data_IF_124501627217
#
_entry.id   IF_124501627217
#
_cell.length_a   1.000
_cell.length_b   1.000
_cell.length_c   1.000
_cell.angle_alpha   90.00
_cell.angle_beta   90.00
_cell.angle_gamma   90.00
#
_symmetry.space_group_name_H-M   'P 1'
#
loop_
_entity.id
_entity.type
_entity.pdbx_description
1 polymer ?
#
# COMPACT_ATOMS: atom_id res chain seq x y z
N UNK A 1 -10.84 -12.79 16.25
CA UNK A 1 -10.00 -12.08 15.15
C UNK A 1 -11.20 -11.64 14.03
N UNK A 2 -11.42 -10.27 13.13
CA UNK A 2 -12.94 -10.16 12.35
C UNK A 2 -12.49 -10.85 11.26
N UNK A 3 -11.48 -10.81 10.63
CA UNK A 3 -11.01 -11.69 9.28
C UNK A 3 -10.18 -12.73 9.48
N UNK A 4 -10.02 -13.52 8.80
CA UNK A 4 -9.80 -14.39 8.25
C UNK A 4 -8.20 -14.41 7.79
N UNK A 5 -7.45 -15.47 7.59
CA UNK A 5 -6.00 -14.94 7.36
C UNK A 5 -6.10 -14.97 5.74
N UNK A 6 -7.46 -15.55 5.10
CA UNK A 6 -7.16 -15.54 3.47
C UNK A 6 -8.24 -13.73 3.61
N UNK A 7 -9.27 -13.54 4.22
CA UNK A 7 -9.68 -11.99 3.86
C UNK A 7 -8.70 -11.08 3.84
N UNK A 8 -7.57 -11.44 5.18
CA UNK A 8 -6.74 -10.45 5.60
C UNK A 8 -5.10 -10.47 4.11
N UNK A 9 -4.79 -12.00 3.56
CA UNK A 9 -4.54 -11.51 1.95
C UNK A 9 -5.20 -11.07 1.03
N UNK A 10 -6.52 -10.81 1.44
CA UNK A 10 -7.34 -10.18 0.19
C UNK A 10 -7.19 -8.71 0.09
N UNK A 11 -7.45 -8.50 1.95
CA UNK A 11 -7.23 -6.66 1.86
C UNK A 11 -5.83 -6.26 1.41
N UNK A 12 -4.86 -6.97 1.24
CA UNK A 12 -3.32 -6.47 1.12
C UNK A 12 -3.05 -6.88 -0.49
N UNK A 13 -3.35 -7.83 -1.19
CA UNK A 13 -3.18 -7.61 -2.53
C UNK A 13 -4.62 -6.73 -3.08
N UNK A 14 -5.42 -6.34 -2.62
CA UNK A 14 -6.21 -5.18 -3.21
C UNK A 14 -5.24 -3.80 -3.03
N UNK A 15 -5.04 -3.33 -1.39
CA UNK A 15 -4.83 -2.72 -1.40
C UNK A 15 -3.36 -2.23 -2.24
N UNK A 16 -2.85 -3.15 -2.34
CA UNK A 16 -1.28 -3.40 -3.11
C UNK A 16 -1.73 -2.44 -5.23
N UNK A 17 -3.05 -2.94 -5.15
CA UNK A 17 -3.69 -2.43 -6.74
C UNK A 17 -4.12 -0.89 -6.71
N UNK A 18 -4.09 -0.35 -5.39
CA UNK A 18 -4.75 0.84 -4.59
C UNK A 18 -6.07 0.99 -4.61
N UNK A 19 -7.26 -0.24 -4.83
CA UNK A 19 -8.28 -0.64 -4.88
C UNK A 19 -9.15 0.58 -4.04
N UNK A 20 -9.95 0.77 -3.80
CA UNK A 20 -10.95 1.56 -2.57
C UNK A 20 -11.72 1.25 -1.68
N UNK A 21 -11.27 1.42 -0.41
CA UNK A 21 -11.87 0.59 0.26
C UNK A 21 -13.29 0.22 0.78
N UNK A 22 -13.82 1.04 0.14
CA UNK A 22 -15.37 0.62 0.02
C UNK A 22 -15.90 -0.27 -1.05
N UNK A 23 -15.15 -0.55 -2.19
CA UNK A 23 -15.11 -1.56 -3.02
C UNK A 23 -14.64 -2.84 -2.54
N UNK A 24 -13.36 -3.19 -1.56
CA UNK A 24 -12.79 -3.99 -0.75
C UNK A 24 -14.16 -4.58 0.64
N UNK A 25 -14.85 -3.49 0.67
CA UNK A 25 -16.11 -4.05 1.81
C UNK A 25 -16.99 -4.07 1.34
N UNK A 26 -17.39 -3.96 -0.16
CA UNK A 26 -18.33 -4.46 -0.91
C UNK A 26 -17.71 -6.05 -1.34
N UNK A 27 -16.88 -6.44 -1.50
CA UNK A 27 -16.22 -7.89 -1.88
C UNK A 27 -16.14 -8.59 -0.70
N UNK A 28 -16.20 -8.00 0.59
CA UNK A 28 -15.83 -8.90 2.22
C UNK A 28 -17.29 -9.05 2.31
N UNK A 29 -18.14 -8.52 1.46
CA UNK A 29 -19.79 -8.31 2.90
C UNK A 29 -19.64 -7.45 3.99
N UNK A 30 -19.09 -6.45 4.26
CA UNK A 30 -19.25 -5.83 5.30
C UNK A 30 -19.60 -4.43 4.68
N UNK A 31 -19.99 -3.59 5.96
CA UNK A 31 -20.14 -2.04 5.68
C UNK A 31 -18.74 -1.59 5.90
N UNK A 32 -18.79 -0.22 4.90
CA UNK A 32 -17.55 0.21 4.11
C UNK A 32 -16.82 1.00 5.86
N UNK A 33 -18.02 1.51 6.48
CA UNK A 33 -17.22 1.75 8.18
C UNK A 33 -16.46 1.33 8.69
N UNK A 34 -17.25 0.11 8.81
CA UNK A 34 -16.56 -0.73 9.34
C UNK A 34 -15.08 -1.47 9.19
N UNK A 35 -14.84 -1.56 8.03
CA UNK A 35 -13.62 -2.01 7.32
C UNK A 35 -12.60 -0.65 7.72
N UNK A 36 -13.03 0.31 7.53
CA UNK A 36 -12.09 2.10 7.46
C UNK A 36 -12.17 1.86 8.90
N UNK A 37 -12.60 1.87 9.44
CA UNK A 37 -12.63 1.95 11.49
C UNK A 37 -11.60 0.99 11.76
N UNK A 38 -11.68 -0.39 11.21
CA UNK A 38 -10.90 -1.52 11.26
C UNK A 38 -9.19 -0.82 10.67
N UNK A 39 -9.12 -0.63 9.44
CA UNK A 39 -8.37 -0.20 9.07
C UNK A 39 -7.68 1.00 9.77
N UNK A 40 -8.16 2.23 10.52
CA UNK A 40 -8.23 3.18 11.28
C UNK A 40 -7.17 2.74 12.22
N UNK A 41 -7.46 1.43 13.20
CA UNK A 41 -6.88 0.42 14.20
C UNK A 41 -5.42 -0.03 14.16
N UNK A 42 -4.39 0.78 14.37
CA UNK A 42 -3.13 -0.05 14.22
C UNK A 42 -2.69 -0.85 14.83
N UNK A 43 -3.44 -1.83 16.05
CA UNK A 43 -3.67 -3.08 16.48
C UNK A 43 -3.95 -4.14 15.80
N UNK A 44 -5.25 -3.99 15.08
CA UNK A 44 -6.13 -4.81 13.91
C UNK A 44 -5.16 -5.19 13.01
N UNK A 45 -5.36 -6.46 12.86
CA UNK A 45 -4.80 -6.95 11.44
C UNK A 45 -5.27 -6.70 10.04
N UNK A 46 -6.40 -5.46 10.66
CA UNK A 46 -6.67 -5.01 8.63
C UNK A 46 -5.68 -3.99 8.54
N UNK A 47 -5.11 -3.36 9.70
CA UNK A 47 -4.32 -2.08 9.71
C UNK A 47 -3.00 -2.81 9.05
N UNK A 48 -2.48 -3.65 9.32
CA UNK A 48 -1.33 -4.49 9.07
C UNK A 48 -1.46 -4.93 7.80
N UNK A 49 -2.33 -5.60 7.28
CA UNK A 49 -2.97 -6.16 6.34
C UNK A 49 -3.20 -4.55 4.92
N UNK A 50 -3.68 -4.16 4.95
CA UNK A 50 -3.95 -2.63 3.99
C UNK A 50 -2.94 -1.52 3.82
N UNK A 51 -2.13 -1.75 4.98
CA UNK A 51 -0.90 -0.52 4.91
C UNK A 51 0.12 -1.25 4.32
N UNK A 52 0.20 -2.47 4.29
CA UNK A 52 1.58 -3.31 4.12
C UNK A 52 1.44 -3.49 2.62
N UNK A 53 0.30 -3.81 1.57
CA UNK A 53 -0.22 -3.73 0.72
C UNK A 53 -0.10 -2.60 -0.05
N UNK A 54 -0.46 -1.54 0.56
CA UNK A 54 0.21 0.29 -0.03
C UNK A 54 1.59 0.18 0.03
N UNK A 55 2.40 -0.23 0.78
CA UNK A 55 3.84 -0.14 1.28
C UNK A 55 4.39 -1.00 -0.22
N UNK A 56 3.80 -2.08 -0.15
CA UNK A 56 4.54 -3.11 -1.43
C UNK A 56 4.39 -2.19 -2.53
N UNK A 57 3.20 -1.85 -2.90
CA UNK A 57 2.92 -0.73 -4.47
C UNK A 57 3.97 -0.01 -4.51
N UNK A 58 4.36 1.01 -3.23
CA UNK A 58 5.14 2.05 -3.20
C UNK A 58 6.34 1.66 -4.10
N UNK A 59 6.96 0.32 -2.93
CA UNK A 59 8.29 -0.11 -3.62
C UNK A 59 8.14 -0.95 -4.80
N UNK A 60 7.53 -1.23 -5.44
CA UNK A 60 7.07 -1.75 -7.29
C UNK A 60 7.12 -0.75 -7.55
N UNK A 61 6.91 0.70 -7.30
CA UNK A 61 6.65 2.18 -8.41
C UNK A 61 8.78 2.39 -8.05
N UNK A 62 8.69 2.80 -7.26
CA UNK A 62 10.41 2.98 -6.84
C UNK A 62 11.28 2.19 -7.47
N UNK A 63 11.01 0.88 -7.29
CA UNK A 63 11.89 -0.51 -8.26
C UNK A 63 11.48 -0.28 -9.71
N UNK A 64 11.06 0.34 -10.72
CA UNK A 64 10.65 0.76 -11.68
C UNK A 64 11.40 2.03 -11.91
N UNK A 65 11.03 2.83 -11.28
CA UNK A 65 11.71 4.27 -11.35
C UNK A 65 13.53 4.12 -11.47
N UNK A 66 13.71 3.24 -10.59
CA UNK A 66 15.06 2.91 -10.20
C UNK A 66 15.52 2.05 -11.20
N UNK A 67 15.17 1.01 -12.27
CA UNK A 67 15.41 0.81 -13.25
C UNK A 67 15.59 1.34 -14.57
N UNK A 68 14.42 2.85 -14.38
CA UNK A 68 14.60 3.90 -15.73
C UNK A 68 15.64 4.58 -15.42
N UNK A 69 15.97 4.82 -14.13
CA UNK A 69 17.20 6.23 -13.80
C UNK A 69 18.47 5.26 -13.91
N UNK A 70 18.42 3.76 -14.00
CA UNK A 70 19.75 3.00 -14.51
C UNK A 70 20.23 3.33 -16.39
N UNK A 71 18.67 2.85 -16.72
CA UNK A 71 19.22 3.42 -18.69
C UNK A 71 19.38 5.02 -19.07
N UNK A 72 19.35 6.04 -18.16
CA UNK A 72 19.14 7.29 -18.02
C UNK A 72 18.07 8.21 -18.17
N UNK A 73 17.13 8.00 -17.74
CA UNK A 73 15.85 8.79 -18.01
C UNK A 73 15.84 9.68 -17.00
N UNK A 74 16.24 11.27 -17.90
CA UNK A 74 16.05 11.87 -16.76
C UNK A 74 14.53 12.58 -15.33
N UNK A 75 13.20 12.45 -16.16
CA UNK A 75 12.82 12.14 -14.97
C UNK A 75 13.11 11.05 -13.47
N UNK A 76 12.95 9.98 -14.66
CA UNK A 76 13.54 9.18 -12.97
C UNK A 76 14.59 9.16 -12.45
N UNK A 77 15.96 10.21 -13.12
CA UNK A 77 16.90 10.92 -12.08
C UNK A 77 16.28 10.89 -10.95
N UNK A 78 15.29 12.16 -11.11
CA UNK A 78 14.94 13.55 -10.25
C UNK A 78 14.11 12.57 -9.33
N UNK A 79 13.05 11.49 -9.75
CA UNK A 79 12.19 11.06 -8.92
C UNK A 79 12.83 10.39 -7.80
N UNK A 80 14.27 9.43 -8.16
CA UNK A 80 15.01 8.86 -7.35
C UNK A 80 15.71 9.81 -6.27
N UNK A 81 16.36 10.77 -6.68
CA UNK A 81 16.59 11.82 -6.04
C UNK A 81 15.80 11.96 -5.03
N UNK A 82 14.47 12.75 -5.19
CA UNK A 82 13.70 13.27 -4.11
C UNK A 82 13.03 11.80 -3.22
N UNK A 83 13.18 10.47 -3.47
CA UNK A 83 12.80 9.46 -3.11
C UNK A 83 13.98 9.47 -1.94
N UNK A 84 15.39 9.58 -2.07
CA UNK A 84 16.43 9.34 -1.45
C UNK A 84 15.99 10.72 -0.53
N UNK A 85 15.80 11.99 -1.02
CA UNK A 85 16.05 13.16 0.30
C UNK A 85 14.64 12.59 1.32
N UNK A 86 13.85 11.99 1.09
CA UNK A 86 12.39 11.77 1.55
C UNK A 86 12.63 10.63 2.74
N UNK A 87 13.80 9.48 2.43
CA UNK A 87 13.86 8.81 3.50
C UNK A 87 15.26 9.60 4.26
N UNK A 88 15.95 10.42 3.87
CA UNK A 88 17.32 10.81 4.70
C UNK A 88 16.36 12.18 5.90
N UNK A 89 15.23 12.26 5.50
CA UNK A 89 13.88 12.97 6.11
C UNK A 89 13.26 12.27 7.30
N UNK A 90 13.02 10.60 7.10
CA UNK A 90 12.65 9.91 7.78
C UNK A 90 13.07 9.60 9.18
N UNK A 91 14.87 9.21 9.06
CA UNK A 91 15.55 8.93 9.60
C UNK A 91 15.88 10.18 11.09
#
# INVERSE_FOLDING_TARGET
>A
MRYSDQELKKIEEWAQIYLPVSDMAVILDVPPETLREDIRDKTSPAYKAYHRGKVLSKVQLRTQEMKLARIGSPLALDNTRKNLLDMEDDE
#
